data_IF_143166228165
#
_entry.id   IF_143166228165
#
_cell.length_a   1.000
_cell.length_b   1.000
_cell.length_c   1.000
_cell.angle_alpha   90.00
_cell.angle_beta   90.00
_cell.angle_gamma   90.00
#
_symmetry.space_group_name_H-M   'P 1'
#
loop_
_entity.id
_entity.type
_entity.pdbx_description
1 polymer ?
#
# COMPACT_ATOMS: atom_id res chain seq x y z
N UNK A 1 -24.96 13.16 7.47
CA UNK A 1 -24.57 12.26 6.97
C UNK A 1 -23.31 11.75 7.32
N UNK A 2 -22.78 10.85 7.50
CA UNK A 2 -21.53 10.31 8.06
C UNK A 2 -20.85 9.53 6.93
N UNK A 3 -19.50 9.56 7.21
CA UNK A 3 -18.53 8.93 6.05
C UNK A 3 -18.05 7.37 6.69
N UNK A 4 -18.90 6.45 6.46
CA UNK A 4 -18.79 5.47 7.19
C UNK A 4 -17.43 4.25 6.84
N UNK A 5 -16.80 3.85 7.90
CA UNK A 5 -15.41 2.95 7.40
C UNK A 5 -16.03 1.23 8.01
N UNK A 6 -15.47 0.48 6.39
CA UNK A 6 -15.46 -0.78 6.64
C UNK A 6 -14.65 -1.21 7.97
N UNK A 7 -14.57 -1.93 9.42
CA UNK A 7 -13.88 -2.38 9.81
C UNK A 7 -12.83 -3.42 9.57
N UNK A 8 -13.20 -4.40 8.63
CA UNK A 8 -12.63 -5.31 7.84
C UNK A 8 -11.59 -4.73 6.97
N UNK A 9 -11.71 -3.93 5.76
CA UNK A 9 -10.74 -3.77 5.10
C UNK A 9 -9.92 -1.72 5.32
N UNK A 10 -10.93 -1.49 6.23
CA UNK A 10 -10.59 0.39 6.80
C UNK A 10 -10.89 1.60 5.39
N UNK A 11 -11.67 0.75 4.53
CA UNK A 11 -12.20 1.54 3.27
C UNK A 11 -13.09 2.80 3.67
N UNK A 12 -12.92 3.97 4.00
CA UNK A 12 -13.92 4.99 3.83
C UNK A 12 -14.86 5.24 2.94
N UNK A 13 -15.92 5.10 3.13
CA UNK A 13 -17.43 5.46 2.13
C UNK A 13 -17.82 7.32 1.68
N UNK A 14 -18.43 6.92 0.70
CA UNK A 14 -18.89 9.03 0.62
C UNK A 14 -20.07 8.82 1.52
N UNK A 15 -20.20 10.17 2.44
CA UNK A 15 -21.30 10.57 3.33
C UNK A 15 -22.56 10.10 2.42
N UNK A 16 -22.90 9.27 3.86
CA UNK A 16 -24.37 8.47 3.79
C UNK A 16 -25.17 9.08 5.00
N UNK A 17 -26.33 9.00 4.60
CA UNK A 17 -27.70 9.08 5.92
C UNK A 17 -27.83 7.83 6.65
N UNK A 18 -27.41 6.55 6.26
CA UNK A 18 -27.44 5.53 6.66
C UNK A 18 -25.96 3.97 6.45
N UNK A 19 -25.97 3.66 7.34
CA UNK A 19 -24.50 2.20 7.37
C UNK A 19 -24.88 1.77 5.70
N UNK A 20 -23.57 1.84 5.00
CA UNK A 20 -23.48 0.87 3.92
C UNK A 20 -24.28 -0.38 4.39
N UNK A 21 -24.67 -1.19 2.99
CA UNK A 21 -25.50 -2.87 2.98
C UNK A 21 -24.22 -3.24 2.53
N UNK A 22 -23.02 -3.10 2.18
CA UNK A 22 -22.05 -4.52 2.04
C UNK A 22 -20.53 -3.05 1.32
N UNK A 23 -19.57 -3.51 1.73
CA UNK A 23 -18.17 -2.80 0.92
C UNK A 23 -17.71 -3.81 0.00
N UNK A 24 -17.99 -3.13 -1.19
CA UNK A 24 -17.26 -3.69 -2.21
C UNK A 24 -16.01 -4.26 -2.19
N UNK A 25 -15.14 -3.28 -1.71
CA UNK A 25 -13.84 -4.48 -1.26
C UNK A 25 -13.78 -5.96 -0.52
N UNK A 26 -14.56 -5.34 0.47
CA UNK A 26 -14.96 -6.98 1.11
C UNK A 26 -15.46 -8.12 0.37
N UNK A 27 -15.99 -7.72 -0.34
CA UNK A 27 -17.17 -8.51 -1.19
C UNK A 27 -16.33 -9.02 -2.55
N UNK A 28 -15.49 -8.54 -2.88
CA UNK A 28 -14.49 -8.93 -3.79
C UNK A 28 -13.45 -10.47 -3.68
N UNK A 29 -13.08 -11.60 -4.43
CA UNK A 29 -12.44 -12.27 -4.12
C UNK A 29 -11.06 -11.80 -3.13
N UNK A 30 -10.28 -11.27 -3.72
CA UNK A 30 -9.26 -10.54 -2.75
C UNK A 30 -8.93 -9.90 -1.41
N UNK A 31 -10.18 -10.51 -0.71
CA UNK A 31 -10.46 -9.34 0.40
C UNK A 31 -11.78 -10.86 0.84
N UNK A 32 -12.17 -10.26 1.58
CA UNK A 32 -13.56 -11.49 2.42
C UNK A 32 -14.28 -10.21 3.50
N UNK A 33 -15.17 -10.73 3.86
CA UNK A 33 -16.56 -10.25 4.71
C UNK A 33 -15.96 -10.88 6.19
N UNK A 34 -15.64 -9.94 7.34
CA UNK A 34 -15.52 -10.55 8.24
C UNK A 34 -16.34 -11.62 9.00
N UNK A 35 -15.85 -12.67 10.23
CA UNK A 35 -16.57 -13.20 10.57
C UNK A 35 -17.90 -12.56 10.86
N UNK A 36 -18.06 -11.44 11.92
CA UNK A 36 -19.02 -11.19 11.72
C UNK A 36 -19.93 -10.68 11.19
N UNK A 37 -19.93 -10.59 9.96
CA UNK A 37 -20.31 -9.50 8.98
C UNK A 37 -19.67 -8.26 8.56
N UNK A 38 -20.64 -7.50 7.68
CA UNK A 38 -19.79 -6.44 7.87
C UNK A 38 -20.72 -5.30 8.93
N UNK A 39 -19.27 -4.62 9.58
CA UNK A 39 -19.16 -3.96 10.29
C UNK A 39 -19.13 -2.57 10.29
N UNK A 40 -19.32 -1.41 10.38
CA UNK A 40 -18.93 0.15 9.84
C UNK A 40 -18.55 0.66 11.57
N UNK A 41 -17.94 1.66 11.04
CA UNK A 41 -17.20 2.54 12.35
C UNK A 41 -16.81 3.83 11.23
N UNK A 42 -17.28 5.10 12.26
CA UNK A 42 -16.90 6.42 11.52
C UNK A 42 -15.03 6.81 12.35
N UNK A 43 -14.62 8.11 11.31
CA UNK A 43 -13.34 8.30 12.33
C UNK A 43 -13.63 9.58 13.52
N UNK A 44 -14.79 9.77 13.30
CA UNK A 44 -15.24 10.33 14.41
C UNK A 44 -15.80 9.75 15.96
N UNK A 45 -16.23 8.41 15.49
CA UNK A 45 -15.98 7.25 16.59
C UNK A 45 -14.69 7.15 17.16
N UNK A 46 -13.96 6.79 15.92
CA UNK A 46 -12.40 6.10 16.09
C UNK A 46 -12.03 7.00 16.97
N UNK A 47 -12.04 8.35 16.66
CA UNK A 47 -11.49 9.29 17.74
C UNK A 47 -11.74 9.83 18.78
N UNK A 48 -12.98 9.40 18.97
CA UNK A 48 -13.97 9.87 20.30
C UNK A 48 -13.63 8.91 21.59
N UNK A 49 -13.47 7.71 21.00
CA UNK A 49 -12.93 6.05 21.51
C UNK A 49 -11.21 6.45 22.34
N UNK A 50 -10.73 7.16 21.57
CA UNK A 50 -9.55 7.21 22.59
C UNK A 50 -8.73 6.03 22.31
N UNK A 51 -9.58 5.22 21.78
CA UNK A 51 -8.47 3.53 21.91
C UNK A 51 -7.10 3.55 20.72
N UNK A 52 -7.38 4.44 19.44
CA UNK A 52 -6.78 4.49 18.51
C UNK A 52 -4.94 5.50 18.49
N UNK A 53 -4.24 5.11 18.17
CA UNK A 53 -3.15 5.85 18.13
C UNK A 53 -2.40 5.49 16.49
N UNK A 54 -1.84 6.73 15.67
CA UNK A 54 -0.73 6.26 14.95
C UNK A 54 0.41 5.88 15.37
N UNK A 55 1.26 5.02 15.55
CA UNK A 55 3.05 4.96 15.70
C UNK A 55 3.68 5.56 14.37
N UNK A 56 4.45 6.22 14.88
CA UNK A 56 5.34 6.83 14.06
C UNK A 56 6.49 6.51 14.32
N UNK A 57 7.16 5.61 13.38
CA UNK A 57 8.39 5.30 13.57
C UNK A 57 9.61 5.86 12.69
N UNK A 58 10.98 6.05 12.76
CA UNK A 58 12.10 6.20 11.55
C UNK A 58 12.57 4.93 11.62
N UNK A 59 12.62 4.56 10.54
CA UNK A 59 12.88 3.49 10.09
C UNK A 59 14.35 3.17 9.68
N UNK A 60 14.57 4.34 8.49
CA UNK A 60 16.05 4.83 8.36
C UNK A 60 16.14 6.40 7.87
N UNK A 61 17.17 7.05 7.28
CA UNK A 61 17.26 8.00 7.21
C UNK A 61 16.20 8.35 5.82
N UNK A 62 15.74 9.46 6.23
CA UNK A 62 14.30 10.20 5.45
C UNK A 62 13.42 8.96 5.27
N UNK A 63 13.34 8.68 6.40
CA UNK A 63 12.08 7.37 6.27
C UNK A 63 10.72 6.95 7.23
N UNK A 64 9.74 7.08 7.75
CA UNK A 64 9.14 6.89 8.82
C UNK A 64 8.05 6.19 8.18
N UNK A 65 7.65 4.67 9.28
CA UNK A 65 6.50 4.34 8.90
C UNK A 65 4.95 4.61 10.14
N UNK A 66 3.92 4.48 9.35
CA UNK A 66 3.14 4.70 10.18
C UNK A 66 1.95 4.08 10.13
N UNK A 67 1.85 3.12 11.19
CA UNK A 67 0.95 2.09 11.62
C UNK A 67 0.16 2.69 12.86
N UNK A 68 -1.50 2.07 12.65
CA UNK A 68 -2.48 2.38 13.72
C UNK A 68 -2.23 1.26 14.87
N UNK A 69 -2.23 1.97 16.03
CA UNK A 69 -2.60 0.60 17.53
C UNK A 69 -3.89 1.23 18.27
N UNK A 70 -4.61 0.03 18.36
CA UNK A 70 -3.58 -1.29 18.12
C UNK A 70 -4.14 -1.77 17.23
N UNK A 71 -3.92 -2.53 16.13
CA UNK A 71 -4.23 -2.87 14.53
C UNK A 71 -6.06 -2.66 14.44
N UNK A 72 -6.33 -2.14 13.06
CA UNK A 72 -7.07 -1.83 12.88
C UNK A 72 -6.97 -2.12 11.23
N UNK A 73 -8.70 -3.17 11.04
CA UNK A 73 -8.60 -3.37 9.72
C UNK A 73 -7.49 -4.33 9.22
N UNK A 74 -6.99 -3.98 7.87
CA UNK A 74 -5.74 -4.95 7.62
C UNK A 74 -4.99 -4.98 8.10
N UNK A 75 -4.77 -3.63 9.27
CA UNK A 75 -3.38 -3.21 10.28
C UNK A 75 -1.94 -3.44 9.38
N UNK A 76 -2.58 -3.06 7.65
CA UNK A 76 -1.40 -2.36 7.22
C UNK A 76 -0.32 -1.03 7.62
N UNK A 77 1.27 -0.67 7.33
CA UNK A 77 1.76 0.43 7.18
C UNK A 77 1.59 1.56 6.09
N UNK A 78 1.84 2.39 6.45
CA UNK A 78 1.84 3.91 5.52
C UNK A 78 3.75 4.17 5.52
N UNK A 79 4.20 4.89 4.47
CA UNK A 79 4.97 4.93 4.67
C UNK A 79 5.60 6.94 4.14
N UNK A 80 5.84 7.53 4.74
CA UNK A 80 6.77 8.95 4.94
C UNK A 80 7.85 8.86 4.56
N UNK A 81 8.23 9.03 3.06
CA UNK A 81 9.27 9.34 2.51
C UNK A 81 9.85 10.62 1.81
N UNK A 82 10.94 11.04 2.80
CA UNK A 82 11.33 12.89 2.29
C UNK A 82 12.31 12.68 1.55
N UNK A 83 12.51 13.14 0.21
CA UNK A 83 13.01 13.36 -1.16
C UNK A 83 13.38 14.63 -1.29
N UNK A 84 14.36 15.11 -1.64
CA UNK A 84 14.84 16.44 -1.63
C UNK A 84 13.69 17.48 -1.42
N UNK A 85 12.99 17.45 -0.50
CA UNK A 85 12.09 19.00 0.23
C UNK A 85 10.56 17.79 -0.84
N UNK A 86 10.30 17.28 -1.46
CA UNK A 86 9.56 16.72 -1.60
C UNK A 86 8.87 15.32 -0.38
N UNK A 87 7.91 15.69 0.18
CA UNK A 87 7.55 14.57 1.10
C UNK A 87 6.50 13.71 0.64
N UNK A 88 6.55 11.98 0.33
CA UNK A 88 5.66 11.74 -0.30
C UNK A 88 5.09 10.23 0.82
N UNK A 89 3.71 10.45 0.96
CA UNK A 89 2.91 9.14 1.84
C UNK A 89 2.79 8.22 0.69
N UNK A 90 3.52 7.13 0.83
CA UNK A 90 3.38 5.81 0.08
C UNK A 90 2.35 4.88 0.86
N UNK A 91 1.66 4.61 0.27
CA UNK A 91 0.20 4.05 1.07
C UNK A 91 -0.75 4.94 1.83
N UNK A 92 -2.03 4.09 2.74
CA UNK A 92 -2.61 5.04 3.41
C UNK A 92 -3.32 4.34 4.15
N UNK A 93 -3.01 4.51 5.57
CA UNK A 93 -3.80 3.81 6.86
C UNK A 93 -5.29 4.65 7.29
N UNK A 94 -6.23 4.46 8.11
CA UNK A 94 -7.26 5.26 7.80
C UNK A 94 -7.81 6.01 9.58
N UNK A 95 -7.15 5.31 10.21
CA UNK A 95 -6.92 6.39 11.72
C UNK A 95 -6.00 7.71 11.37
N UNK A 96 -6.88 8.85 11.83
CA UNK A 96 -5.96 10.23 11.66
C UNK A 96 -6.60 10.89 12.41
N UNK A 97 -5.62 11.46 13.15
CA UNK A 97 -6.28 12.37 14.72
C UNK A 97 -5.22 13.67 14.74
N UNK A 98 -5.58 14.83 15.00
CA UNK A 98 -4.72 16.25 15.12
C UNK A 98 -3.41 16.01 15.93
N UNK A 99 -3.05 15.15 16.50
CA UNK A 99 -1.60 14.48 17.21
C UNK A 99 -0.74 14.31 15.89
N UNK A 100 -1.53 12.97 15.26
CA UNK A 100 -1.09 12.90 14.01
C UNK A 100 -0.42 13.85 12.89
N UNK A 101 -1.51 14.44 12.67
CA UNK A 101 -1.08 15.31 11.58
C UNK A 101 -0.41 16.90 12.12
N UNK A 102 -0.23 17.15 13.32
CA UNK A 102 1.20 18.08 13.80
C UNK A 102 2.63 17.26 13.83
N UNK A 103 2.12 16.15 14.34
CA UNK A 103 3.87 15.48 14.44
C UNK A 103 4.20 15.26 12.74
N UNK A 104 3.36 15.34 11.99
CA UNK A 104 3.96 14.79 10.28
C UNK A 104 4.30 16.56 9.60
N UNK A 105 3.67 17.26 10.32
CA UNK A 105 4.07 18.61 9.70
C UNK A 105 5.24 18.85 10.44
N UNK A 106 5.55 18.33 11.58
CA UNK A 106 6.95 18.69 12.70
C UNK A 106 8.18 18.27 11.72
N UNK A 107 7.37 16.79 10.52
CA UNK A 107 8.49 16.00 9.68
C UNK A 107 8.58 16.46 8.25
N UNK A 108 7.88 18.24 8.51
CA UNK A 108 7.76 18.90 6.93
C UNK A 108 6.60 18.49 6.39
N UNK A 109 5.46 17.80 7.00
CA UNK A 109 4.24 17.96 6.38
C UNK A 109 4.43 16.57 4.80
N UNK A 110 3.26 16.62 4.12
CA UNK A 110 2.99 16.00 3.08
C UNK A 110 2.86 16.67 1.58
N UNK A 111 3.74 16.20 0.80
CA UNK A 111 4.00 16.65 -0.39
C UNK A 111 2.75 16.16 -1.62
N UNK A 112 2.79 15.07 -1.77
CA UNK A 112 1.51 13.62 -2.39
C UNK A 112 1.10 12.72 -1.65
N UNK A 113 0.14 11.82 -1.57
CA UNK A 113 -0.08 10.70 -1.36
C UNK A 113 -0.13 9.86 -2.73
N UNK A 114 0.81 8.90 -3.01
CA UNK A 114 0.22 7.93 -3.66
C UNK A 114 0.45 6.14 -3.36
N UNK A 115 -0.23 5.63 -4.32
CA UNK A 115 -1.40 4.36 -3.49
C UNK A 115 -0.94 3.25 -4.70
N UNK A 116 -0.54 2.29 -3.81
CA UNK A 116 -0.26 0.43 -4.68
C UNK A 116 -1.57 0.44 -4.85
N UNK A 117 -2.34 -0.22 -4.72
CA UNK A 117 -3.70 -0.44 -4.94
C UNK A 117 -4.87 -0.43 -3.88
N UNK A 118 -6.34 -0.95 -4.26
CA UNK A 118 -7.24 -0.45 -3.50
C UNK A 118 -7.63 -0.57 -1.62
N UNK A 119 -6.62 -2.11 -1.17
CA UNK A 119 -6.81 -2.18 0.03
C UNK A 119 -6.29 -0.89 1.06
N UNK A 120 -4.97 -0.29 0.24
CA UNK A 120 -4.41 0.69 0.83
C UNK A 120 -5.22 2.01 0.75
N UNK A 121 -6.55 1.93 -0.25
CA UNK A 121 -6.69 3.70 0.01
C UNK A 121 -7.59 4.04 1.24
N UNK A 122 -7.57 3.10 2.28
CA UNK A 122 -8.20 3.82 3.52
C UNK A 122 -9.25 4.44 3.29
N UNK A 123 -8.84 5.75 4.38
CA UNK A 123 -9.16 6.97 4.50
C UNK A 123 -8.74 7.87 3.68
N UNK A 124 -8.01 7.73 2.75
CA UNK A 124 -6.97 8.38 1.28
C UNK A 124 -7.55 10.00 1.35
N UNK A 125 -8.65 10.48 1.15
CA UNK A 125 -9.32 11.53 0.88
C UNK A 125 -9.42 11.99 2.18
N UNK A 126 -9.49 11.56 3.61
CA UNK A 126 -9.29 12.39 4.95
C UNK A 126 -7.46 13.56 5.05
N UNK A 127 -6.79 12.18 4.94
CA UNK A 127 -5.64 12.46 4.74
C UNK A 127 -5.38 13.61 3.17
N UNK A 128 -5.74 13.36 2.46
CA UNK A 128 -5.14 14.57 1.11
C UNK A 128 -6.00 16.04 1.53
N UNK A 129 -7.07 15.89 2.11
CA UNK A 129 -7.98 16.92 2.84
C UNK A 129 -7.17 17.54 3.77
N UNK A 130 -6.87 16.97 4.93
CA UNK A 130 -6.24 17.22 5.95
C UNK A 130 -4.66 18.25 5.64
N UNK A 131 -3.99 17.79 4.59
CA UNK A 131 -2.77 18.09 4.31
C UNK A 131 -2.64 18.93 2.53
N UNK A 132 -3.69 18.99 2.25
CA UNK A 132 -4.26 19.50 1.10
C UNK A 132 -3.18 19.10 -0.05
N UNK A 133 -3.25 17.90 -0.61
CA UNK A 133 -2.26 17.27 -1.35
C UNK A 133 -2.59 16.22 -1.79
N UNK A 134 -2.51 16.30 -3.39
CA UNK A 134 -2.68 15.24 -4.66
C UNK A 134 -3.05 14.10 -4.02
N UNK A 135 -3.65 13.09 -4.29
CA UNK A 135 -3.71 11.55 -4.40
C UNK A 135 -3.53 10.84 -5.49
N UNK A 136 -2.41 10.13 -5.85
CA UNK A 136 -1.83 9.32 -7.05
C UNK A 136 -2.39 8.22 -7.39
N UNK A 137 -3.55 7.30 -8.00
CA UNK A 137 -4.02 6.43 -8.28
C UNK A 137 -3.60 5.85 -9.99
N UNK A 138 -3.45 4.70 -10.13
CA UNK A 138 -3.60 3.75 -11.48
C UNK A 138 -4.63 4.17 -12.25
N UNK A 139 -5.01 4.48 -13.41
CA UNK A 139 -6.26 4.60 -14.06
C UNK A 139 -7.02 3.22 -14.09
N UNK A 140 -6.19 1.72 -13.92
CA UNK A 140 -6.76 0.57 -14.35
C UNK A 140 -7.76 0.63 -12.28
N UNK A 141 -7.64 0.87 -11.89
CA UNK A 141 -8.12 0.55 -10.39
C UNK A 141 -9.16 1.44 -10.29
N UNK A 142 -9.64 2.89 -11.47
CA UNK A 142 -10.27 3.70 -11.23
C UNK A 142 -11.57 3.18 -10.32
N UNK A 143 -12.42 1.92 -10.85
CA UNK A 143 -13.42 1.70 -10.44
C UNK A 143 -13.45 0.80 -9.00
N UNK A 144 -12.32 1.02 -8.54
CA UNK A 144 -12.25 0.67 -7.02
C UNK A 144 -11.97 2.07 -5.58
N UNK A 145 -11.91 2.89 -6.26
CA UNK A 145 -12.46 4.18 -5.79
C UNK A 145 -13.88 4.39 -5.17
N UNK A 146 -13.91 4.05 -4.06
CA UNK A 146 -15.04 4.09 -2.92
C UNK A 146 -15.55 5.38 -3.17
N UNK A 147 -14.69 6.43 -2.24
CA UNK A 147 -14.88 7.78 -1.59
C UNK A 147 -14.40 8.83 -3.21
N UNK A 148 -15.16 9.21 -3.77
CA UNK A 148 -14.48 10.25 -4.92
C UNK A 148 -13.55 11.65 -4.03
N UNK A 149 -13.00 12.45 -5.00
CA UNK A 149 -12.00 13.66 -4.37
C UNK A 149 -11.99 14.23 -5.37
N UNK A 150 -11.94 15.65 -5.54
CA UNK A 150 -10.62 16.30 -6.66
C UNK A 150 -9.43 16.50 -6.04
N UNK A 151 -8.96 15.80 -5.20
CA UNK A 151 -7.65 15.39 -4.78
C UNK A 151 -6.72 14.34 -5.37
N UNK A 152 -8.10 13.48 -5.89
CA UNK A 152 -7.54 12.43 -7.09
C UNK A 152 -7.07 12.66 -8.28
N UNK A 153 -5.94 11.94 -8.34
CA UNK A 153 -5.36 12.49 -10.25
C UNK A 153 -5.32 10.92 -10.38
N UNK A 154 -6.00 10.39 -12.03
CA UNK A 154 -5.56 9.11 -11.97
C UNK A 154 -4.13 9.40 -13.56
N UNK A 155 -3.39 8.30 -12.97
CA UNK A 155 -2.22 8.11 -13.78
C UNK A 155 -2.27 7.09 -14.70
N UNK A 156 -1.67 6.85 -15.80
CA UNK A 156 -1.85 6.25 -16.94
C UNK A 156 -0.16 5.04 -17.37
N UNK A 157 -0.38 4.49 -17.83
CA UNK A 157 0.99 3.62 -18.15
C UNK A 157 1.34 3.00 -17.28
N UNK A 158 2.94 2.67 -17.89
CA UNK A 158 3.76 1.51 -17.15
C UNK A 158 4.67 2.21 -15.80
N UNK A 159 4.26 3.61 -15.95
CA UNK A 159 5.43 3.97 -14.88
C UNK A 159 5.02 5.82 -14.47
N UNK A 160 5.04 6.14 -13.76
CA UNK A 160 4.70 7.70 -13.85
C UNK A 160 6.02 8.39 -12.52
N UNK A 161 6.69 9.23 -13.21
CA UNK A 161 7.87 9.51 -12.21
C UNK A 161 7.13 10.91 -11.34
N UNK A 162 7.15 10.49 -10.32
CA UNK A 162 7.06 11.86 -9.49
C UNK A 162 8.18 13.36 -9.67
N UNK A 163 8.98 12.42 -9.17
CA UNK A 163 10.67 13.31 -9.11
C UNK A 163 11.92 12.63 -9.45
N UNK A 164 12.73 13.36 -9.79
CA UNK A 164 14.17 12.58 -10.19
C UNK A 164 14.30 11.80 -8.90
N UNK A 165 14.42 10.59 -8.78
CA UNK A 165 15.02 9.52 -8.36
C UNK A 165 13.34 8.86 -7.25
N UNK A 166 12.66 9.14 -7.82
CA UNK A 166 11.16 8.91 -7.22
C UNK A 166 10.59 8.14 -8.13
N UNK A 167 10.06 7.21 -9.01
CA UNK A 167 9.41 6.97 -9.34
C UNK A 167 8.32 5.63 -9.05
N UNK A 168 6.95 5.73 -9.72
CA UNK A 168 5.79 4.74 -9.42
C UNK A 168 5.88 3.96 -10.70
N UNK A 169 5.59 2.26 -10.34
CA UNK A 169 6.04 1.48 -11.68
C UNK A 169 4.63 0.53 -11.40
N UNK A 170 3.45 0.82 -12.49
CA UNK A 170 2.91 -0.30 -12.41
C UNK A 170 2.61 -1.48 -12.94
N UNK A 171 2.75 -2.61 -12.48
CA UNK A 171 3.20 -3.91 -12.17
C UNK A 171 2.17 -4.91 -12.04
N UNK A 172 0.36 -4.54 -11.95
CA UNK A 172 -0.56 -5.37 -12.02
C UNK A 172 -0.12 -6.25 -11.23
N UNK A 173 -1.33 -7.54 -11.15
CA UNK A 173 -1.35 -8.95 -10.71
C UNK A 173 -1.89 -8.66 -9.38
N UNK A 174 -2.01 -8.61 -8.24
CA UNK A 174 -2.57 -8.11 -7.59
C UNK A 174 -4.47 -7.54 -7.61
N UNK A 175 -4.12 -6.28 -8.49
CA UNK A 175 -5.09 -5.39 -8.91
C UNK A 175 -4.11 -5.03 -10.22
N UNK A 176 -5.34 -4.50 -11.00
CA UNK A 176 -4.89 -4.52 -13.02
C UNK A 176 -4.00 -2.95 -12.57
N UNK A 177 -4.10 -2.24 -11.96
CA UNK A 177 -3.45 -0.94 -11.89
C UNK A 177 -2.29 -0.74 -10.57
N UNK A 178 -1.98 -2.51 -9.38
CA UNK A 178 -1.13 -2.60 -8.60
C UNK A 178 0.17 -2.22 -8.95
N UNK A 179 0.97 -0.83 -7.94
CA UNK A 179 1.93 -0.50 -8.72
C UNK A 179 2.74 -0.56 -7.25
N UNK A 180 4.32 -0.05 -7.35
CA UNK A 180 5.43 -0.51 -6.13
C UNK A 180 5.83 0.73 -6.50
N UNK A 181 6.64 1.52 -5.47
CA UNK A 181 7.57 2.72 -5.71
C UNK A 181 8.50 2.66 -5.33
N UNK A 182 9.50 2.90 -6.76
CA UNK A 182 11.05 2.85 -6.24
C UNK A 182 11.62 4.27 -5.80
N UNK A 183 12.60 4.19 -4.83
CA UNK A 183 12.81 5.52 -4.62
C UNK A 183 14.53 4.78 -4.96
N UNK A 184 15.02 5.72 -6.33
CA UNK A 184 16.41 5.38 -6.46
C UNK A 184 17.64 5.73 -5.78
N UNK A 185 17.25 6.57 -4.76
CA UNK A 185 18.54 7.57 -3.74
C UNK A 185 18.24 7.12 -2.60
N UNK A 186 17.26 6.07 -2.43
CA UNK A 186 17.44 5.71 -0.99
C UNK A 186 18.26 4.83 -0.30
N UNK A 187 18.77 4.36 1.24
CA UNK A 187 19.59 2.90 1.24
C UNK A 187 21.27 3.23 0.67
N UNK A 188 21.12 5.17 1.58
CA UNK A 188 22.85 5.43 0.91
C UNK A 188 22.67 5.25 -0.63
N UNK A 189 21.84 5.34 -1.56
CA UNK A 189 21.92 5.48 -2.59
C UNK A 189 21.79 4.15 -3.28
N UNK A 190 21.28 2.90 -2.79
CA UNK A 190 21.31 1.57 -3.20
C UNK A 190 20.01 1.51 -3.80
N UNK A 191 19.13 2.15 -3.67
CA UNK A 191 17.72 2.32 -4.32
C UNK A 191 16.81 1.36 -2.96
N UNK A 192 15.45 1.81 -3.19
CA UNK A 192 14.72 1.39 -1.90
C UNK A 192 13.32 0.80 -2.83
N UNK A 193 12.66 -0.64 -2.94
CA UNK A 193 11.14 -0.85 -3.13
C UNK A 193 10.01 -0.43 -2.26
N UNK A 194 9.31 0.20 -2.51
CA UNK A 194 8.26 -0.20 -1.70
C UNK A 194 6.89 -0.63 -2.27
N UNK A 195 6.39 -1.67 -1.17
CA UNK A 195 5.65 -2.97 -2.43
C UNK A 195 4.25 -3.12 -2.29
N UNK A 196 4.01 -2.69 -1.34
CA UNK A 196 2.57 -2.33 -0.67
C UNK A 196 2.41 -4.34 -0.37
N UNK A 197 1.90 -4.81 -0.94
CA UNK A 197 1.43 -6.37 -0.90
C UNK A 197 1.64 -6.83 -2.36
N UNK A 198 1.91 -6.22 -3.34
CA UNK A 198 1.99 -6.09 -4.43
C UNK A 198 3.31 -7.07 -5.18
N UNK A 199 4.23 -6.89 -4.08
CA UNK A 199 5.41 -7.94 -3.87
C UNK A 199 5.78 -8.37 -2.51
N UNK A 200 4.95 -9.57 -2.16
CA UNK A 200 4.93 -9.64 -0.19
C UNK A 200 6.06 -10.35 0.18
N UNK A 201 6.80 -9.72 1.11
CA UNK A 201 7.95 -9.74 2.22
C UNK A 201 7.42 -11.15 3.04
N UNK A 202 7.87 -12.59 2.95
CA UNK A 202 7.15 -13.80 3.49
C UNK A 202 7.95 -13.77 4.73
N UNK A 203 7.88 -14.58 5.33
CA UNK A 203 8.39 -15.07 6.76
C UNK A 203 9.79 -15.38 6.75
N UNK A 204 10.27 -15.98 5.75
CA UNK A 204 11.72 -15.80 5.78
C UNK A 204 11.95 -14.36 4.77
N UNK A 205 12.53 -13.53 5.18
CA UNK A 205 12.77 -12.15 4.85
C UNK A 205 14.10 -11.71 3.66
N UNK A 206 14.63 -13.38 3.56
CA UNK A 206 15.10 -13.07 1.96
C UNK A 206 14.63 -13.54 0.78
N UNK A 207 13.31 -13.75 1.08
CA UNK A 207 12.49 -14.39 -0.06
C UNK A 207 10.91 -12.92 -0.11
N UNK A 208 10.61 -13.08 -1.43
CA UNK A 208 8.66 -12.52 -1.45
C UNK A 208 7.80 -13.80 -2.44
N UNK A 209 6.83 -13.10 -1.95
CA UNK A 209 5.59 -13.78 -2.87
C UNK A 209 4.98 -13.38 -3.88
N UNK A 210 4.09 -13.79 -4.87
CA UNK A 210 2.63 -12.69 -5.66
C UNK A 210 1.59 -13.91 -5.56
N UNK A 211 0.64 -13.18 -5.01
CA UNK A 211 -0.75 -13.52 -5.24
C UNK A 211 -1.85 -13.04 -5.64
N UNK A 212 -3.06 -13.66 -5.79
CA UNK A 212 -3.82 -12.86 -6.76
C UNK A 212 -5.04 -12.39 -5.53
N UNK A 213 -5.45 -13.30 -4.48
CA UNK A 213 -5.53 -12.89 -3.21
C UNK A 213 -4.76 -13.53 -2.18
N UNK A 214 -3.99 -13.05 -1.27
CA UNK A 214 -3.83 -12.86 0.32
C UNK A 214 -4.54 -13.83 1.32
N UNK A 215 -5.45 -13.10 1.16
CA UNK A 215 -6.31 -13.53 2.36
C UNK A 215 -7.00 -14.68 2.25
N UNK A 216 -7.50 -15.20 0.95
CA UNK A 216 -8.17 -16.40 0.10
C UNK A 216 -6.89 -17.44 -0.40
N UNK A 217 -5.26 -17.07 -0.25
CA UNK A 217 -4.23 -18.29 -0.83
C UNK A 217 -4.11 -18.23 -2.02
N UNK A 218 -5.05 -17.29 -2.88
CA UNK A 218 -5.09 -17.83 -4.67
C UNK A 218 -3.58 -17.12 -5.41
N UNK A 219 -2.92 -18.31 -5.83
CA UNK A 219 -1.73 -17.63 -6.48
C UNK A 219 -2.10 -16.78 -7.72
N UNK A 220 -1.12 -16.06 -8.10
CA UNK A 220 -1.35 -15.64 -9.65
C UNK A 220 -0.81 -16.58 -10.65
N UNK A 221 -1.21 -16.40 -12.32
CA UNK A 221 -0.22 -17.55 -12.95
C UNK A 221 0.89 -17.32 -13.08
N UNK A 222 1.74 -17.78 -14.01
CA UNK A 222 2.99 -17.79 -13.76
C UNK A 222 3.54 -16.65 -14.65
N UNK A 223 2.95 -16.37 -16.02
CA UNK A 223 2.88 -15.27 -16.89
C UNK A 223 3.06 -13.95 -16.21
N UNK A 224 2.14 -13.95 -15.27
CA UNK A 224 2.12 -12.60 -14.65
C UNK A 224 2.83 -12.53 -13.84
N UNK A 225 3.49 -13.33 -13.00
CA UNK A 225 4.34 -13.12 -12.18
C UNK A 225 5.81 -13.18 -12.96
N UNK A 226 6.22 -13.88 -14.28
CA UNK A 226 7.47 -13.45 -14.85
C UNK A 226 7.50 -12.35 -15.59
N UNK A 227 6.15 -11.29 -15.63
CA UNK A 227 6.39 -9.93 -16.58
C UNK A 227 6.38 -9.57 -15.59
N UNK A 228 5.56 -9.39 -14.21
CA UNK A 228 6.05 -8.68 -12.81
C UNK A 228 7.68 -8.54 -12.59
N UNK A 229 7.83 -9.15 -12.21
CA UNK A 229 9.94 -10.22 -12.10
C UNK A 229 10.58 -9.45 -13.54
N UNK A 230 10.10 -9.60 -14.83
CA UNK A 230 10.62 -8.89 -15.81
C UNK A 230 10.77 -7.21 -15.77
N UNK A 231 9.67 -6.81 -15.30
CA UNK A 231 9.40 -5.41 -15.25
C UNK A 231 10.41 -4.70 -14.23
N UNK A 232 10.45 -5.13 -13.20
CA UNK A 232 11.40 -4.72 -12.41
C UNK A 232 13.01 -5.32 -12.66
N UNK A 233 12.85 -6.14 -13.11
CA UNK A 233 14.59 -6.65 -13.44
C UNK A 233 15.55 -5.62 -14.05
N UNK A 234 15.18 -4.41 -14.75
CA UNK A 234 16.28 -3.96 -14.85
C UNK A 234 16.15 -1.97 -14.05
N UNK A 235 15.74 -2.22 -12.87
CA UNK A 235 15.73 -1.34 -11.66
C UNK A 235 16.47 -1.75 -10.53
N UNK A 236 17.20 -0.91 -10.22
CA UNK A 236 18.53 -1.20 -9.18
C UNK A 236 17.74 -1.02 -7.55
N UNK A 237 18.11 -2.07 -6.88
CA UNK A 237 17.26 -1.39 -5.37
C UNK A 237 17.72 -2.61 -4.40
N UNK A 238 18.11 -2.38 -3.32
CA UNK A 238 18.92 -3.46 -2.52
C UNK A 238 18.02 -3.79 -1.39
N UNK A 239 16.70 -2.84 -0.72
CA UNK A 239 15.76 -2.99 0.00
C UNK A 239 14.62 -2.64 -1.00
N UNK A 240 13.77 -3.73 -0.03
CA UNK A 240 12.16 -3.75 0.19
C UNK A 240 11.36 -3.22 1.75
N UNK A 241 10.12 -2.33 1.38
CA UNK A 241 9.10 -2.53 2.51
C UNK A 241 8.28 -3.13 1.91
N UNK A 242 7.35 -3.86 2.60
CA UNK A 242 6.35 -4.31 2.35
C UNK A 242 5.10 -3.71 3.13
N UNK A 243 4.20 -3.47 3.21
CA UNK A 243 2.56 -3.46 4.04
C UNK A 243 2.42 -3.67 5.13
N UNK A 244 3.80 -4.83 5.89
CA UNK A 244 3.28 -4.92 7.16
C UNK A 244 4.53 -5.12 8.10
N UNK A 245 5.33 -4.28 7.71
CA UNK A 245 6.67 -4.35 8.76
C UNK A 245 7.87 -5.15 8.22
N UNK A 246 8.17 -5.96 7.25
CA UNK A 246 8.77 -6.88 6.99
C UNK A 246 9.56 -5.92 5.39
N UNK A 247 10.71 -6.62 6.00
CA UNK A 247 12.06 -5.91 5.23
C UNK A 247 12.91 -6.63 4.58
N UNK A 248 12.96 -6.90 3.39
CA UNK A 248 14.49 -7.79 2.60
C UNK A 248 15.53 -6.81 2.63
N UNK A 249 16.03 -6.39 3.56
CA UNK A 249 17.46 -5.83 3.71
C UNK A 249 18.40 -5.59 3.15
N UNK A 250 18.98 -6.45 2.26
CA UNK A 250 19.81 -6.61 0.77
C UNK A 250 19.59 -7.59 0.06
N UNK A 251 19.82 -6.80 -1.39
CA UNK A 251 20.04 -7.83 -2.10
C UNK A 251 18.14 -8.20 -3.00
N UNK A 252 17.46 -6.98 -2.55
CA UNK A 252 16.11 -7.30 -2.63
C UNK A 252 16.09 -7.88 -4.13
N UNK A 253 16.26 -6.37 -4.93
CA UNK A 253 16.43 -7.44 -6.37
C UNK A 253 16.88 -8.45 -6.72
N UNK A 254 17.59 -9.27 -6.51
CA UNK A 254 18.03 -10.81 -6.79
C UNK A 254 17.52 -11.25 -5.45
N UNK A 255 16.22 -11.11 -4.34
CA UNK A 255 15.52 -11.72 -3.90
C UNK A 255 13.84 -11.98 -4.38
N UNK A 256 13.78 -10.60 -5.33
CA UNK A 256 12.35 -10.80 -6.17
C UNK A 256 12.80 -12.12 -7.39
N UNK A 257 13.69 -11.89 -7.70
CA UNK A 257 14.06 -12.72 -9.45
C UNK A 257 13.88 -13.98 -9.06
N UNK A 258 14.94 -14.92 -7.64
CA UNK A 258 14.81 -16.07 -7.60
C UNK A 258 13.51 -16.19 -6.78
N UNK A 259 12.73 -15.92 -6.37
CA UNK A 259 11.47 -15.73 -5.69
C UNK A 259 10.21 -16.12 -6.92
N UNK A 260 10.40 -15.41 -8.34
CA UNK A 260 9.84 -15.87 -9.08
C UNK A 260 9.94 -16.77 -10.20
N UNK A 261 11.43 -16.84 -10.06
CA UNK A 261 11.60 -18.33 -10.66
C UNK A 261 11.32 -19.58 -10.19
N UNK A 262 11.58 -19.55 -8.56
CA UNK A 262 10.79 -20.57 -7.76
C UNK A 262 9.38 -20.40 -7.77
N UNK A 263 8.59 -19.47 -7.76
CA UNK A 263 7.54 -19.12 -7.50
C UNK A 263 6.66 -20.27 -8.72
N UNK A 264 7.38 -19.71 -10.11
CA UNK A 264 6.75 -20.39 -11.60
C UNK A 264 6.99 -21.64 -12.14
N UNK A 265 7.98 -22.23 -11.25
CA UNK A 265 8.00 -23.73 -11.17
C UNK A 265 7.01 -24.42 -10.14
N UNK A 266 7.11 -23.47 -9.29
CA UNK A 266 6.14 -24.50 -8.45
C UNK A 266 4.74 -24.69 -8.83
N UNK A 267 3.99 -23.18 -9.44
CA UNK A 267 2.75 -23.31 -10.14
C UNK A 267 2.80 -23.79 -11.15
N UNK A 268 3.83 -24.59 -12.05
CA UNK A 268 4.04 -24.95 -13.34
C UNK A 268 3.99 -26.87 -12.92
N UNK A 269 4.03 -27.10 -11.28
CA UNK A 269 4.36 -28.47 -11.21
C UNK A 269 5.37 -28.83 -10.85
N UNK A 270 6.48 -27.68 -10.46
CA UNK A 270 8.02 -28.34 -10.50
C UNK A 270 8.28 -27.89 -8.85
N UNK A 271 8.85 -29.13 -8.25
CA UNK A 271 9.12 -28.31 -7.10
C UNK A 271 10.83 -28.52 -7.08
N UNK A 272 11.42 -27.50 -6.61
CA UNK A 272 12.74 -27.28 -6.75
C UNK A 272 13.16 -27.38 -5.25
N UNK A 273 14.86 -27.35 -5.26
CA UNK A 273 15.69 -27.81 -4.08
C UNK A 273 16.23 -26.00 -4.47
N UNK A 274 16.67 -25.43 -3.05
CA UNK A 274 16.87 -24.68 -2.53
C UNK A 274 17.93 -24.88 -1.66
#
# INVERSE_FOLDING_TARGET
MEKYICKTCGTQFPPCDHQPESCPICMEERQYVGPGGQEWTTLHEMTVSQNYTNEIKREESNLYSLKTAPEFAIGQTAYLIQHNGFNLMWDCITYLDEYTIETIKELGGISAIALSHPHYYSAQVEWAEAFNVPIYIHEDDREWVIRESDHIIFWSGESLKLLDGLVIHRLGGHFKGGAVLHWENGNEGKGVMFTGDIIQVVADRGWVSFMYSYPNLIPLPAETVERMAGKIKPLSFDRIYNAFHRVVEKEADLAVQRSAERYVKAIRGELFRT
#
